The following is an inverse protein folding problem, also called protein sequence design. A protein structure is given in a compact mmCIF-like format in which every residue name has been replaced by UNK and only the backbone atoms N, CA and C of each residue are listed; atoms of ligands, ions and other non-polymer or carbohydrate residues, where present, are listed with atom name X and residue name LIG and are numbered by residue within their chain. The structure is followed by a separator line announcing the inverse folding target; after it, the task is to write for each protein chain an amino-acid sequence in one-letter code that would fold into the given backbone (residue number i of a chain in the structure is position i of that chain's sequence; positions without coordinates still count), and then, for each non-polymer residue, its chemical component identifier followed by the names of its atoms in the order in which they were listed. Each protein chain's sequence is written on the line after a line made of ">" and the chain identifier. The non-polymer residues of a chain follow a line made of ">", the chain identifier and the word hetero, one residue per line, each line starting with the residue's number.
data_IF_593675936486
#
_entry.id   IF_593675936486
#
_cell.length_a   1.000
_cell.length_b   1.000
_cell.length_c   1.000
_cell.angle_alpha   90.00
_cell.angle_beta   90.00
_cell.angle_gamma   90.00
#
_symmetry.space_group_name_H-M   'P 1'
#
loop_
_entity.id
_entity.type
_entity.pdbx_description
1 polymer ?
#
# COMPACT_ATOMS: atom_id res chain seq x y z
N UNK A 1 33.57 5.85 15.71
CA UNK A 1 34.11 4.50 14.76
C UNK A 1 32.89 4.35 14.07
N UNK A 2 32.86 3.79 13.15
CA UNK A 2 32.14 3.40 11.95
C UNK A 2 32.09 1.84 11.78
N UNK A 3 31.08 1.37 12.73
CA UNK A 3 30.76 -0.52 12.35
C UNK A 3 31.67 -0.92 11.42
N UNK A 4 32.29 -1.83 10.98
CA UNK A 4 32.91 -2.79 9.90
C UNK A 4 31.68 -3.20 9.22
N UNK A 5 31.42 -2.89 8.17
CA UNK A 5 29.75 -2.67 7.52
C UNK A 5 30.18 -4.73 7.32
N UNK A 6 29.12 -5.19 8.01
CA UNK A 6 28.42 -6.98 7.84
C UNK A 6 28.28 -6.24 5.69
N UNK A 7 28.85 -7.60 5.31
CA UNK A 7 28.69 -7.78 3.78
C UNK A 7 27.35 -8.67 3.67
N UNK A 8 26.25 -7.98 4.17
CA UNK A 8 24.51 -8.46 3.98
C UNK A 8 23.81 -7.70 3.56
N UNK A 9 23.15 -7.45 2.19
CA UNK A 9 21.62 -7.03 2.19
C UNK A 9 20.77 -7.85 1.97
N UNK A 10 19.65 -7.53 2.21
CA UNK A 10 18.50 -8.43 2.52
C UNK A 10 17.45 -7.88 1.18
N UNK A 11 16.90 -8.57 0.44
CA UNK A 11 15.69 -8.29 -0.22
C UNK A 11 14.61 -8.16 -0.03
N UNK A 12 13.48 -7.28 0.38
CA UNK A 12 11.47 -7.55 0.61
C UNK A 12 11.19 -7.46 -1.40
N UNK A 13 10.94 -8.66 -1.51
CA UNK A 13 9.52 -8.06 -2.56
C UNK A 13 8.63 -7.75 -2.22
N UNK A 14 7.64 -7.43 -3.43
CA UNK A 14 6.51 -7.31 -3.42
C UNK A 14 5.24 -8.24 -3.30
N UNK A 15 4.04 -7.41 -3.50
CA UNK A 15 2.93 -8.74 -3.23
C UNK A 15 2.09 -8.10 -1.97
N UNK A 16 2.00 -7.00 -1.61
CA UNK A 16 1.37 -6.93 -0.75
C UNK A 16 0.85 -7.31 0.46
N UNK A 17 -0.21 -7.46 1.56
CA UNK A 17 -0.22 -8.12 2.58
C UNK A 17 0.43 -9.74 2.88
N UNK A 18 0.16 -10.31 1.66
CA UNK A 18 0.77 -11.95 1.57
C UNK A 18 2.58 -11.75 1.64
N UNK A 19 2.99 -10.82 1.33
CA UNK A 19 4.65 -10.52 1.49
C UNK A 19 5.07 -10.56 2.54
N UNK A 20 4.14 -9.15 3.03
CA UNK A 20 4.63 -8.37 3.98
C UNK A 20 4.31 -9.69 5.39
N UNK A 21 3.28 -10.93 5.52
CA UNK A 21 3.28 -11.90 5.89
C UNK A 21 4.37 -13.01 6.24
N UNK A 22 4.69 -13.08 4.96
CA UNK A 22 6.08 -14.15 4.21
C UNK A 22 7.28 -13.56 5.39
N UNK A 23 7.84 -12.06 4.30
CA UNK A 23 9.07 -11.47 5.40
C UNK A 23 8.61 -11.28 6.67
N UNK A 24 7.96 -11.06 7.43
CA UNK A 24 7.82 -11.14 8.88
C UNK A 24 8.24 -12.88 9.05
N UNK A 25 7.59 -13.69 8.73
CA UNK A 25 8.46 -15.28 9.06
C UNK A 25 9.48 -15.30 8.76
N UNK A 26 9.99 -14.73 7.78
CA UNK A 26 11.89 -15.09 7.35
C UNK A 26 12.70 -13.83 8.36
N UNK A 27 12.05 -12.91 8.91
CA UNK A 27 13.00 -11.81 9.73
C UNK A 27 13.16 -12.48 11.02
N UNK A 28 11.91 -13.49 11.42
CA UNK A 28 11.81 -14.03 12.69
C UNK A 28 12.91 -15.46 12.84
N UNK A 29 12.56 -15.93 11.23
CA UNK A 29 13.91 -17.14 11.07
C UNK A 29 15.36 -16.36 11.38
N UNK A 30 15.42 -15.36 10.49
CA UNK A 30 16.73 -14.42 10.35
C UNK A 30 17.42 -14.28 12.43
N UNK A 31 15.79 -13.50 12.70
CA UNK A 31 16.44 -13.09 14.07
C UNK A 31 17.01 -14.77 14.80
N UNK A 32 15.89 -15.76 14.80
CA UNK A 32 16.32 -16.80 15.61
C UNK A 32 18.02 -17.43 15.47
N UNK A 33 18.22 -17.06 14.19
CA UNK A 33 19.43 -17.44 13.58
C UNK A 33 20.66 -16.42 13.71
N UNK A 34 20.68 -15.67 14.57
CA UNK A 34 21.46 -14.47 15.38
C UNK A 34 21.75 -13.80 13.49
N UNK A 35 21.40 -13.86 12.09
CA UNK A 35 21.77 -13.41 11.16
C UNK A 35 21.13 -11.74 10.79
N UNK A 36 20.15 -11.73 11.60
CA UNK A 36 19.51 -10.43 11.20
C UNK A 36 20.50 -9.15 11.47
N UNK A 37 20.83 -9.60 13.01
CA UNK A 37 21.75 -8.56 13.14
C UNK A 37 23.17 -7.50 12.69
N UNK A 38 23.37 -8.82 11.39
CA UNK A 38 24.56 -8.62 10.60
C UNK A 38 23.83 -8.40 9.45
N UNK A 39 22.57 -7.63 9.04
CA UNK A 39 22.47 -6.90 7.72
C UNK A 39 22.32 -5.31 7.86
N UNK A 40 23.11 -5.27 7.04
CA UNK A 40 23.56 -3.44 6.93
C UNK A 40 22.41 -2.50 6.04
N UNK A 41 22.12 -3.33 4.82
CA UNK A 41 21.41 -2.89 3.39
C UNK A 41 20.23 -3.36 3.73
N UNK A 42 18.75 -3.00 3.91
CA UNK A 42 17.29 -3.62 3.53
C UNK A 42 17.08 -2.65 2.48
N UNK A 43 16.37 -3.68 1.25
CA UNK A 43 15.79 -3.26 -0.09
C UNK A 43 14.72 -3.51 -0.27
N UNK A 44 13.63 -2.74 -0.34
CA UNK A 44 12.16 -3.01 0.05
C UNK A 44 11.46 -2.55 -1.23
N UNK A 45 10.02 -3.39 -1.65
CA UNK A 45 9.16 -2.85 -3.04
C UNK A 45 7.96 -3.58 -2.27
N UNK A 46 7.31 -2.28 -2.27
CA UNK A 46 5.39 -2.73 -1.90
C UNK A 46 5.43 -3.07 -0.70
N UNK A 47 4.77 -4.38 -0.52
CA UNK A 47 4.11 -5.33 0.61
C UNK A 47 5.46 -5.52 1.35
N UNK A 48 7.19 -5.60 0.81
CA UNK A 48 8.25 -5.71 1.49
C UNK A 48 8.51 -4.53 2.39
N UNK A 49 8.02 -3.23 1.85
CA UNK A 49 8.21 -2.02 2.32
C UNK A 49 7.82 -1.76 3.37
N UNK A 50 6.19 -2.61 3.70
CA UNK A 50 5.59 -2.52 4.60
C UNK A 50 6.85 -2.84 5.71
N UNK A 51 6.77 -4.56 5.56
CA UNK A 51 7.56 -5.06 6.57
C UNK A 51 8.86 -4.51 7.10
N UNK A 52 9.76 -4.01 5.47
CA UNK A 52 10.92 -3.25 6.06
C UNK A 52 10.90 -1.62 7.12
N UNK A 53 10.01 -1.33 6.83
CA UNK A 53 9.80 0.13 7.64
C UNK A 53 9.39 0.01 8.48
N UNK A 54 8.53 -0.56 8.89
CA UNK A 54 8.08 -1.01 10.34
C UNK A 54 8.99 -2.05 11.10
N UNK A 55 10.02 -2.90 10.61
CA UNK A 55 10.69 -3.54 11.16
C UNK A 55 12.08 -2.28 11.63
N UNK A 56 12.32 -1.26 10.59
CA UNK A 56 13.69 -0.41 10.92
C UNK A 56 13.22 0.47 11.99
N UNK A 57 11.68 0.94 11.56
CA UNK A 57 11.02 2.05 13.32
C UNK A 57 10.83 1.44 14.91
N UNK A 58 11.42 -0.17 14.55
CA UNK A 58 10.57 -0.85 15.81
C UNK A 58 11.92 -1.63 16.29
N UNK A 59 13.39 -1.31 15.39
CA UNK A 59 14.21 -2.84 15.20
C UNK A 59 14.91 -2.96 16.51
N UNK A 60 14.86 -2.21 17.82
CA UNK A 60 15.37 -2.27 19.39
C UNK A 60 14.63 -3.37 19.91
N UNK A 61 13.20 -3.32 19.45
CA UNK A 61 12.60 -4.35 20.14
C UNK A 61 11.63 -5.46 19.04
N UNK A 62 12.33 -6.48 18.65
CA UNK A 62 12.07 -7.32 17.82
C UNK A 62 10.86 -7.89 18.30
N UNK A 63 10.46 -8.35 19.40
CA UNK A 63 9.53 -8.97 20.20
C UNK A 63 8.43 -7.91 19.50
N UNK A 64 8.10 -6.83 19.86
CA UNK A 64 7.45 -6.01 19.97
C UNK A 64 7.09 -6.08 18.21
N UNK A 65 7.88 -5.90 17.79
CA UNK A 65 8.13 -5.22 16.17
C UNK A 65 7.25 -6.53 15.75
N UNK A 66 7.61 -7.65 15.81
CA UNK A 66 6.90 -9.16 15.75
C UNK A 66 5.58 -9.34 15.80
N UNK A 67 5.09 -9.26 16.97
CA UNK A 67 4.16 -9.74 17.63
C UNK A 67 2.76 -7.91 17.28
N UNK A 68 3.07 -6.82 16.99
CA UNK A 68 2.20 -6.25 16.82
C UNK A 68 2.43 -6.04 15.12
N UNK A 69 2.79 -6.13 14.52
CA UNK A 69 3.17 -6.45 13.15
C UNK A 69 2.29 -7.81 12.54
N UNK A 70 1.85 -8.96 13.26
CA UNK A 70 1.18 -10.04 13.22
C UNK A 70 -0.25 -9.53 13.47
N UNK A 71 -0.37 -8.58 14.52
CA UNK A 71 -1.64 -8.47 15.36
C UNK A 71 -2.52 -7.04 14.01
N UNK A 72 -1.33 -6.41 13.48
CA UNK A 72 -2.12 -5.75 12.52
C UNK A 72 -2.46 -6.24 11.03
N UNK A 73 -1.73 -7.37 11.01
CA UNK A 73 -2.08 -8.19 9.82
C UNK A 73 -2.94 -9.24 9.70
N UNK A 74 -3.74 -9.17 10.79
CA UNK A 74 -4.86 -10.08 10.99
C UNK A 74 -6.27 -9.18 10.93
N UNK A 75 -6.29 -7.98 12.15
CA UNK A 75 -7.01 -7.23 12.15
C UNK A 75 -7.59 -5.99 11.53
N UNK A 76 -6.35 -5.84 10.61
CA UNK A 76 -6.46 -4.51 9.73
C UNK A 76 -6.63 -5.09 8.17
N UNK A 77 -8.24 -4.98 7.92
CA UNK A 77 -9.00 -5.33 6.46
C UNK A 77 -8.51 -4.09 6.01
N UNK A 78 -7.27 -3.71 5.34
CA UNK A 78 -7.06 -2.48 4.22
C UNK A 78 -7.85 -2.50 3.61
N UNK A 79 -8.22 -3.52 2.75
CA UNK A 79 -9.26 -3.34 1.23
C UNK A 79 -11.19 -3.67 2.12
N UNK A 80 -11.00 -3.40 3.13
CA UNK A 80 -12.48 -3.48 3.79
C UNK A 80 -12.75 -1.62 3.81
N UNK A 81 -11.49 -1.13 4.33
CA UNK A 81 -11.69 0.16 4.73
C UNK A 81 -11.59 0.99 3.80
N UNK A 82 -11.12 0.78 2.68
CA UNK A 82 -10.65 1.33 1.49
C UNK A 82 -12.13 1.23 0.65
N UNK A 83 -12.30 -0.01 0.71
CA UNK A 83 -14.26 -0.09 0.14
C UNK A 83 -15.17 0.80 0.39
N UNK A 84 -15.27 0.43 1.86
CA UNK A 84 -16.06 1.68 2.33
C UNK A 84 -15.88 3.10 3.11
N UNK A 85 -14.57 3.49 1.59
CA UNK A 85 -14.41 4.90 2.17
C UNK A 85 -15.99 5.50 1.03
N UNK A 86 -15.75 6.74 1.51
CA UNK A 86 -16.98 7.50 1.33
C UNK A 86 -16.75 7.78 -0.38
N UNK A 87 -15.15 7.94 -0.88
CA UNK A 87 -15.09 8.11 -2.31
C UNK A 87 -15.27 6.95 -2.93
N UNK A 88 -15.09 5.69 -2.53
CA UNK A 88 -15.61 4.43 -3.37
C UNK A 88 -16.90 4.34 -3.51
N UNK A 89 -17.75 4.68 -2.47
CA UNK A 89 -18.85 5.12 -2.52
C UNK A 89 -19.67 5.61 -3.52
N UNK A 90 -19.08 6.68 -3.68
CA UNK A 90 -19.52 7.80 -4.46
C UNK A 90 -19.00 7.70 -5.72
N UNK A 91 -17.40 6.93 -6.01
CA UNK A 91 -17.49 5.97 -7.32
C UNK A 91 -17.93 5.14 -8.15
N UNK A 92 -18.83 4.35 -7.34
CA UNK A 92 -20.11 3.09 -7.88
C UNK A 92 -20.75 4.28 -7.93
N UNK A 93 -21.61 4.59 -7.18
CA UNK A 93 -22.58 5.74 -7.50
C UNK A 93 -22.79 6.27 -9.12
N UNK A 94 -21.36 7.12 -8.96
CA UNK A 94 -20.86 7.66 -10.31
C UNK A 94 -20.87 6.86 -11.64
N UNK A 95 -20.19 5.47 -11.48
CA UNK A 95 -20.36 3.91 -12.83
C UNK A 95 -22.20 3.61 -12.66
N UNK A 96 -22.76 3.94 -11.33
CA UNK A 96 -23.93 3.16 -11.74
C UNK A 96 -25.41 4.11 -12.21
N UNK A 97 -25.14 5.84 -11.90
CA UNK A 97 -25.59 6.25 -12.67
C UNK A 97 -25.53 6.61 -14.31
N UNK A 98 -23.97 6.64 -14.56
CA UNK A 98 -24.23 6.25 -16.28
C UNK A 98 -24.49 5.03 -16.74
N UNK A 99 -23.95 3.99 -15.96
CA UNK A 99 -24.51 2.61 -16.83
C UNK A 99 -25.98 2.85 -16.72
N UNK A 100 -27.29 3.61 -15.10
CA UNK A 100 -28.26 2.66 -15.78
C UNK A 100 -28.54 4.21 -16.84
N UNK A 101 -28.37 5.28 -16.55
CA UNK A 101 -28.91 6.45 -17.64
C UNK A 101 -28.44 5.87 -18.95
N UNK A 102 -27.50 4.91 -19.63
CA UNK A 102 -27.32 4.37 -20.60
C UNK A 102 -28.54 3.09 -21.22
N UNK A 103 -29.00 2.35 -19.96
CA UNK A 103 -29.70 1.23 -20.06
C UNK A 103 -31.19 2.07 -20.00
N UNK A 104 -31.16 3.13 -19.17
CA UNK A 104 -32.61 4.17 -19.70
C UNK A 104 -33.21 4.40 -20.67
N UNK A 105 -32.19 4.88 -21.18
CA UNK A 105 -32.30 5.58 -22.83
C UNK A 105 -32.34 4.59 -23.64
N UNK A 106 -31.79 3.08 -23.75
CA UNK A 106 -31.85 1.87 -24.60
C UNK A 106 -33.41 1.18 -24.39
N UNK A 107 -33.89 1.35 -23.17
CA UNK A 107 -35.49 0.46 -22.92
C UNK A 107 -36.41 1.87 -23.09
N UNK A 108 -36.64 3.04 -22.96
CA UNK A 108 -37.51 3.54 -22.33
C UNK A 108 -37.04 4.62 -23.14
N UNK A 109 -36.11 4.79 -23.49
CA UNK A 109 -35.90 6.45 -24.71
C UNK A 109 -35.35 6.25 -25.98
N UNK A 110 -34.86 7.60 -26.39
CA UNK A 110 -34.09 7.36 -27.90
C UNK A 110 -32.69 6.71 -27.27
N UNK A 111 -32.58 5.77 -28.18
CA UNK A 111 -31.72 4.19 -27.75
C UNK A 111 -30.21 5.25 -28.85
N UNK A 112 -30.83 5.93 -29.29
CA UNK A 112 -29.07 7.03 -29.90
C UNK A 112 -28.63 7.77 -28.93
N UNK A 113 -29.15 8.12 -28.00
CA UNK A 113 -28.56 9.30 -26.94
C UNK A 113 -27.95 7.68 -25.66
N UNK A 114 -27.81 6.76 -25.95
CA UNK A 114 -27.33 5.75 -24.77
C UNK A 114 -26.11 6.10 -25.32
N UNK A 115 -25.17 5.77 -26.42
CA UNK A 115 -24.04 6.22 -26.97
C UNK A 115 -23.19 7.72 -26.32
N UNK A 116 -23.79 8.53 -26.64
CA UNK A 116 -23.48 9.55 -26.08
C UNK A 116 -23.01 9.63 -24.67
N UNK A 117 -24.21 9.25 -24.11
CA UNK A 117 -23.81 9.34 -22.28
C UNK A 117 -22.95 8.52 -22.37
N UNK A 118 -22.86 7.12 -23.02
CA UNK A 118 -21.61 6.30 -22.62
C UNK A 118 -19.95 7.36 -23.00
N UNK A 119 -19.92 7.74 -24.29
CA UNK A 119 -18.73 8.64 -24.58
C UNK A 119 -18.78 9.66 -23.54
N UNK A 120 -19.60 10.59 -22.74
CA UNK A 120 -19.53 11.75 -22.25
C UNK A 120 -19.08 10.66 -20.73
N UNK A 121 -19.50 9.92 -20.23
CA UNK A 121 -18.56 8.50 -19.27
C UNK A 121 -17.42 8.39 -19.47
N UNK A 122 -16.86 8.08 -20.39
CA UNK A 122 -15.16 7.82 -20.64
C UNK A 122 -14.71 9.05 -20.87
N UNK A 123 -14.97 10.09 -21.44
CA UNK A 123 -14.68 11.17 -20.93
C UNK A 123 -13.98 11.76 -19.78
N UNK A 124 -15.33 11.84 -19.30
CA UNK A 124 -14.83 12.18 -17.46
C UNK A 124 -14.31 11.04 -16.66
N UNK A 125 -14.32 10.15 -16.93
CA UNK A 125 -13.25 8.50 -16.27
C UNK A 125 -11.89 9.48 -16.69
N UNK A 126 -11.66 9.94 -18.16
CA UNK A 126 -10.32 10.06 -18.41
C UNK A 126 -10.13 10.68 -18.08
N UNK A 127 -10.35 12.31 -18.05
CA UNK A 127 -10.10 13.62 -17.51
C UNK A 127 -10.28 13.95 -15.78
N UNK A 128 -11.05 12.91 -14.95
CA UNK A 128 -11.31 13.08 -13.86
C UNK A 128 -11.12 11.75 -13.18
N UNK A 129 -10.16 10.42 -13.67
CA UNK A 129 -9.99 9.48 -13.27
C UNK A 129 -9.35 9.72 -11.80
N UNK A 130 -8.13 10.07 -11.67
CA UNK A 130 -7.53 10.22 -10.37
C UNK A 130 -8.18 11.19 -8.95
N UNK A 131 -9.07 12.19 -9.39
CA UNK A 131 -10.27 12.40 -8.25
C UNK A 131 -11.26 12.18 -8.28
N UNK A 132 -12.13 11.04 -9.07
CA UNK A 132 -12.97 10.44 -8.64
C UNK A 132 -12.20 9.12 -7.98
N UNK A 133 -11.58 8.41 -8.52
CA UNK A 133 -10.95 7.48 -7.95
C UNK A 133 -9.50 7.30 -7.34
N UNK A 134 -9.37 8.55 -6.59
CA UNK A 134 -7.94 8.72 -5.42
C UNK A 134 -7.62 7.73 -4.62
N UNK A 135 -7.54 6.01 -5.23
CA UNK A 135 -6.84 5.03 -4.54
C UNK A 135 -5.94 5.12 -3.88
N UNK A 136 -4.56 5.81 -4.33
CA UNK A 136 -3.81 5.37 -3.62
C UNK A 136 -3.69 6.59 -2.85
N UNK A 137 -3.62 7.82 -2.70
CA UNK A 137 -3.78 8.19 -1.36
C UNK A 137 -4.95 7.93 -0.11
N UNK A 138 -5.66 7.43 -0.86
CA UNK A 138 -6.63 6.71 0.43
C UNK A 138 -5.80 5.17 0.82
N UNK A 139 -5.48 4.38 0.23
CA UNK A 139 -4.12 3.47 0.44
C UNK A 139 -3.03 3.51 1.76
N UNK A 140 -2.34 4.76 0.94
CA UNK A 140 -1.18 5.89 1.77
C UNK A 140 -1.65 6.37 3.51
N UNK A 141 -2.90 6.81 3.58
CA UNK A 141 -3.36 6.95 4.34
C UNK A 141 -3.96 5.92 5.85
N UNK A 142 -4.21 4.63 4.89
CA UNK A 142 -4.76 3.67 5.66
C UNK A 142 -3.27 3.20 6.36
N UNK A 143 -2.25 3.07 5.53
CA UNK A 143 -1.09 2.26 5.34
C UNK A 143 -0.30 3.87 7.06
N UNK A 144 -0.39 4.59 6.88
CA UNK A 144 -0.22 5.40 7.68
C UNK A 144 -0.58 5.38 9.24
N UNK A 145 -2.10 5.54 8.96
CA UNK A 145 -2.86 5.16 10.41
C UNK A 145 -2.81 3.78 11.28
N UNK A 146 -2.28 2.76 9.99
CA UNK A 146 -1.92 1.33 10.92
C UNK A 146 -0.51 1.24 11.44
N UNK A 147 0.60 1.83 10.71
CA UNK A 147 1.85 1.24 11.10
C UNK A 147 2.72 2.20 11.08
N UNK A 148 2.79 3.32 10.51
CA UNK A 148 4.00 4.97 10.43
C UNK A 148 3.20 5.58 11.31
N UNK A 149 2.01 6.20 11.84
CA UNK A 149 1.69 7.33 12.44
C UNK A 149 2.00 8.12 12.26
N UNK A 150 2.40 9.16 11.42
CA UNK A 150 2.55 10.23 10.71
C UNK A 150 4.71 10.01 10.79
N UNK A 151 5.18 9.31 11.11
CA UNK A 151 6.49 9.02 10.70
C UNK A 151 7.01 8.91 9.18
N UNK A 152 8.07 9.76 9.28
CA UNK A 152 8.43 10.29 7.77
C UNK A 152 10.17 9.28 7.67
N UNK A 153 10.36 8.92 6.47
CA UNK A 153 11.81 8.81 6.05
C UNK A 153 12.93 9.08 7.17
N UNK A 154 12.43 10.71 7.60
CA UNK A 154 13.69 11.07 8.17
C UNK A 154 13.98 10.41 10.06
N UNK A 155 12.72 9.55 10.08
CA UNK A 155 12.64 9.11 11.49
C UNK A 155 13.12 7.36 11.46
N UNK A 156 13.87 6.73 10.35
CA UNK A 156 14.13 5.77 10.43
C UNK A 156 15.69 5.83 10.74
N UNK A 157 16.25 4.55 10.96
CA UNK A 157 17.45 4.87 11.87
C UNK A 157 18.67 4.46 10.80
N UNK A 158 19.46 4.83 10.90
CA UNK A 158 20.97 5.16 10.07
C UNK A 158 21.09 3.67 9.57
N UNK A 159 20.98 2.79 10.43
CA UNK A 159 21.01 1.32 10.50
C UNK A 159 20.52 0.39 10.83
N UNK A 160 19.80 -0.46 10.04
CA UNK A 160 20.02 -0.75 8.50
C UNK A 160 19.90 0.19 7.68
N UNK A 161 20.63 0.46 6.48
CA UNK A 161 20.09 2.04 5.55
C UNK A 161 18.87 0.73 5.00
N UNK A 162 17.77 1.27 5.25
CA UNK A 162 16.66 0.88 4.40
C UNK A 162 16.76 1.77 3.18
N UNK A 163 16.32 0.77 1.83
CA UNK A 163 16.21 1.40 0.71
C UNK A 163 14.87 1.07 0.45
N UNK A 164 13.79 2.11 -0.14
CA UNK A 164 12.24 1.90 -0.24
C UNK A 164 12.13 2.17 -2.02
N UNK A 165 12.19 1.33 -2.65
CA UNK A 165 11.84 1.23 -4.15
C UNK A 165 10.52 1.53 -4.88
N UNK A 166 10.31 2.70 -5.28
CA UNK A 166 8.57 2.91 -5.59
C UNK A 166 8.78 2.98 -6.88
N UNK A 167 7.44 3.00 -7.54
CA UNK A 167 7.50 3.02 -9.16
C UNK A 167 7.38 3.95 -9.95
N UNK A 168 7.42 5.06 -8.70
CA UNK A 168 7.15 6.61 -9.46
C UNK A 168 8.64 7.04 -9.29
N UNK A 169 8.86 7.40 -10.24
CA UNK A 169 10.46 8.16 -10.70
C UNK A 169 9.67 9.35 -9.94
N UNK A 170 10.62 9.83 -8.45
CA UNK A 170 10.30 11.13 -7.95
C UNK A 170 10.71 12.07 -9.55
N UNK A 171 9.76 12.47 -9.56
CA UNK A 171 10.41 14.06 -10.34
C UNK A 171 9.98 15.65 -9.11
#
# INVERSE_FOLDING_TARGET
>A
MSKPANEIGLSLSGGGYRATAFHLGTLRKLQSLGILQKVDVISTISGGSITGAYYALHKDDFDYFSSSLYDKLLHNNVISKVIWSRTFLQAILFCVFFLGAAVYFLLKGPAWVAPLVLLVWLILLGLFQFRIFPVSRRIERVYDQFFYHKKTLGDLPENPKLVIGSTKFCR
#
